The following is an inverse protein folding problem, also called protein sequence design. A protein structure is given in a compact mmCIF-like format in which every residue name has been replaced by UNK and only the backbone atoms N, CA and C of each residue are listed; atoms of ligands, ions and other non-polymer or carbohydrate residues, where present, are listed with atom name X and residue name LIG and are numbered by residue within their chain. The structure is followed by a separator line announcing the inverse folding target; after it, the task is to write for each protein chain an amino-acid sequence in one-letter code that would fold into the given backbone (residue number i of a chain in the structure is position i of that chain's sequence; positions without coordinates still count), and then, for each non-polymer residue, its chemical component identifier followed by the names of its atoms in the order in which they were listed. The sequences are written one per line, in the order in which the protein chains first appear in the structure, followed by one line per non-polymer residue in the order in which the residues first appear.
data_IF_068631576736
#
_entry.id   IF_068631576736
#
_cell.length_a   1.000
_cell.length_b   1.000
_cell.length_c   1.000
_cell.angle_alpha   90.00
_cell.angle_beta   90.00
_cell.angle_gamma   90.00
#
_symmetry.space_group_name_H-M   'P 1'
#
loop_
_entity.id
_entity.type
_entity.pdbx_description
1 polymer ?
#
# COMPACT_ATOMS: atom_id res chain seq x y z
N UNK A 1 -3.96 -6.73 26.52
CA UNK A 1 -4.86 -7.54 26.26
C UNK A 1 -4.55 -7.69 24.31
N UNK A 2 -4.24 -8.57 24.50
CA UNK A 2 -3.29 -9.13 23.18
C UNK A 2 -4.49 -9.49 22.24
N UNK A 3 -4.76 -8.91 21.01
CA UNK A 3 -5.81 -9.72 20.22
C UNK A 3 -5.00 -9.52 18.92
N UNK A 4 -5.66 -10.82 17.91
CA UNK A 4 -5.13 -11.25 16.75
C UNK A 4 -6.28 -10.94 15.68
N UNK A 5 -5.42 -9.65 14.40
CA UNK A 5 -6.68 -9.51 13.60
C UNK A 5 -5.91 -9.84 12.32
N UNK A 6 -6.38 -9.99 11.40
CA UNK A 6 -6.19 -10.50 9.97
C UNK A 6 -6.34 -8.92 9.29
N UNK A 7 -5.29 -8.95 8.31
CA UNK A 7 -5.58 -7.72 7.45
C UNK A 7 -5.75 -8.30 6.04
N UNK A 8 -6.91 -7.93 5.24
CA UNK A 8 -6.94 -8.08 3.70
C UNK A 8 -5.88 -8.12 2.73
N UNK A 9 -5.33 -8.87 1.95
CA UNK A 9 -4.16 -8.70 1.43
C UNK A 9 -4.19 -7.67 0.12
N UNK A 10 -3.44 -7.17 -0.08
CA UNK A 10 -3.38 -5.87 -1.29
C UNK A 10 -4.24 -6.03 -2.54
N UNK A 11 -5.32 -5.43 -3.35
CA UNK A 11 -5.62 -5.18 -4.29
C UNK A 11 -4.85 -4.95 -5.66
N UNK A 12 -4.81 -5.48 -6.08
CA UNK A 12 -4.07 -5.07 -7.64
C UNK A 12 -5.13 -4.48 -8.89
N UNK A 13 -6.11 -4.74 -8.60
CA UNK A 13 -7.30 -3.30 -9.37
C UNK A 13 -6.71 -2.37 -10.38
N UNK A 14 -6.05 -1.67 -9.35
CA UNK A 14 -5.80 -0.07 -9.83
C UNK A 14 -4.73 -0.08 -10.91
N UNK A 15 -3.43 -1.18 -11.09
CA UNK A 15 -2.74 -1.46 -11.80
C UNK A 15 -3.16 -1.76 -13.31
N UNK A 16 -4.58 -1.99 -12.99
CA UNK A 16 -5.31 -2.54 -14.63
C UNK A 16 -4.85 -1.22 -15.69
N UNK A 17 -5.06 0.40 -14.96
CA UNK A 17 -5.00 1.67 -15.68
C UNK A 17 -3.46 1.50 -16.77
N UNK A 18 -2.43 1.63 -15.38
CA UNK A 18 -1.15 1.45 -16.43
C UNK A 18 -0.83 0.33 -16.94
N UNK A 19 -1.20 -0.76 -16.66
CA UNK A 19 -1.19 -1.90 -17.79
C UNK A 19 -2.10 -1.66 -18.97
N UNK A 20 -2.94 -1.38 -19.40
CA UNK A 20 -3.48 -0.89 -20.73
C UNK A 20 -2.63 -0.38 -21.38
N UNK A 21 -2.15 1.13 -20.58
CA UNK A 21 -1.32 2.20 -21.10
C UNK A 21 -0.04 1.51 -22.01
N UNK A 22 0.41 0.31 -21.03
CA UNK A 22 1.45 0.21 -21.67
C UNK A 22 1.34 -0.73 -22.42
N UNK A 23 0.48 -1.67 -23.16
CA UNK A 23 0.07 -2.53 -23.97
C UNK A 23 -0.47 -1.46 -24.97
N UNK A 24 -1.62 -0.04 -25.01
CA UNK A 24 -1.49 0.46 -25.94
C UNK A 24 -0.25 1.04 -26.67
N UNK A 25 0.67 1.84 -25.44
CA UNK A 25 2.03 1.89 -25.94
C UNK A 25 2.65 1.23 -26.92
N UNK A 26 2.91 0.13 -26.37
CA UNK A 26 3.79 -1.42 -27.25
C UNK A 26 2.79 -1.19 -28.65
N UNK A 27 1.84 -1.13 -28.70
CA UNK A 27 0.48 -1.11 -30.28
C UNK A 27 1.18 0.14 -30.72
N UNK A 28 1.29 1.32 -30.70
CA UNK A 28 1.71 2.27 -30.78
C UNK A 28 3.08 2.06 -31.77
N UNK A 29 3.47 1.91 -30.96
CA UNK A 29 5.27 1.44 -31.48
C UNK A 29 5.24 0.93 -32.43
N UNK A 30 4.73 -0.66 -32.09
CA UNK A 30 4.97 -1.58 -33.74
C UNK A 30 3.82 -0.93 -34.75
N UNK A 31 2.77 -0.34 -34.54
CA UNK A 31 1.83 0.37 -36.01
C UNK A 31 3.20 1.66 -36.23
N UNK A 32 3.38 2.20 -35.69
CA UNK A 32 4.47 3.64 -36.32
C UNK A 32 5.69 2.71 -36.72
N UNK A 33 6.24 1.68 -36.35
CA UNK A 33 7.72 1.01 -37.02
C UNK A 33 7.28 0.43 -37.94
N UNK A 34 5.98 -0.19 -38.58
CA UNK A 34 5.69 -0.66 -39.44
C UNK A 34 4.96 0.11 -40.69
N UNK A 35 4.21 1.42 -40.45
CA UNK A 35 4.09 2.44 -41.33
C UNK A 35 5.08 3.58 -41.14
N UNK A 36 6.92 3.09 -40.99
CA UNK A 36 7.82 4.32 -41.27
C UNK A 36 7.76 5.75 -40.57
N UNK A 37 6.66 5.37 -39.45
CA UNK A 37 6.42 6.93 -38.93
C UNK A 37 6.93 7.19 -37.67
N UNK A 38 8.51 7.90 -37.77
CA UNK A 38 9.12 8.01 -37.15
C UNK A 38 8.24 8.81 -35.76
N UNK A 39 7.96 10.11 -35.79
CA UNK A 39 6.87 10.54 -34.38
C UNK A 39 6.11 9.34 -33.77
N UNK A 40 5.75 8.55 -34.69
CA UNK A 40 4.33 7.66 -33.94
C UNK A 40 5.20 6.92 -33.44
N UNK A 41 6.41 6.09 -33.62
CA UNK A 41 7.21 5.60 -32.84
C UNK A 41 7.89 5.97 -31.61
N UNK A 42 7.96 7.15 -31.81
CA UNK A 42 8.56 8.06 -30.74
C UNK A 42 7.45 8.67 -29.45
N UNK A 43 6.47 8.63 -29.65
CA UNK A 43 5.92 8.79 -28.74
C UNK A 43 5.35 7.36 -28.33
N UNK A 44 5.07 6.29 -28.59
CA UNK A 44 4.72 5.58 -28.31
C UNK A 44 5.71 4.90 -26.90
N UNK A 45 7.19 5.33 -27.38
CA UNK A 45 8.29 4.89 -26.54
C UNK A 45 8.13 5.92 -25.12
N UNK A 46 7.76 7.26 -25.37
CA UNK A 46 7.75 8.16 -24.24
C UNK A 46 6.72 7.92 -23.40
N UNK A 47 5.14 7.48 -24.54
CA UNK A 47 3.87 6.93 -23.36
C UNK A 47 4.62 5.39 -22.74
N UNK A 48 5.16 4.55 -22.91
CA UNK A 48 5.80 3.35 -22.49
C UNK A 48 6.64 4.01 -21.00
N UNK A 49 7.46 4.82 -21.02
CA UNK A 49 8.55 5.25 -19.97
C UNK A 49 7.52 5.75 -19.19
N UNK A 50 6.97 6.69 -19.64
CA UNK A 50 5.82 7.10 -18.62
C UNK A 50 4.73 6.38 -17.62
N UNK A 51 4.26 5.19 -18.60
CA UNK A 51 3.25 4.62 -18.34
C UNK A 51 3.96 3.82 -17.18
N UNK A 52 5.50 3.02 -17.43
CA UNK A 52 6.09 2.11 -16.57
C UNK A 52 6.97 2.71 -15.13
N UNK A 53 7.09 4.03 -15.33
CA UNK A 53 7.01 4.81 -13.96
C UNK A 53 5.88 5.49 -13.54
N UNK A 54 4.94 5.59 -14.08
CA UNK A 54 4.08 6.04 -13.48
C UNK A 54 3.05 4.80 -12.74
N UNK A 55 3.12 3.36 -13.54
CA UNK A 55 3.09 2.46 -12.39
C UNK A 55 3.32 2.13 -11.72
N UNK A 56 4.86 2.35 -11.55
CA UNK A 56 5.24 1.84 -10.21
C UNK A 56 4.85 3.08 -9.41
N UNK A 57 4.93 3.78 -10.08
CA UNK A 57 4.55 4.89 -8.96
C UNK A 57 3.20 4.85 -7.60
N UNK A 58 2.52 4.53 -8.85
CA UNK A 58 1.31 4.18 -8.29
C UNK A 58 1.05 3.01 -7.76
N UNK A 59 1.61 1.93 -7.90
CA UNK A 59 1.73 0.88 -6.97
C UNK A 59 2.25 0.97 -5.75
N UNK A 60 3.29 1.42 -5.50
CA UNK A 60 3.93 2.26 -4.39
C UNK A 60 2.66 2.88 -3.61
N UNK A 61 2.20 4.09 -4.01
CA UNK A 61 1.18 4.72 -3.47
C UNK A 61 -0.19 3.80 -3.12
N UNK A 62 -0.62 3.45 -3.63
CA UNK A 62 -1.62 2.25 -3.08
C UNK A 62 -1.37 1.52 -2.45
N UNK A 63 -0.21 0.87 -2.43
CA UNK A 63 -0.02 -0.34 -1.76
C UNK A 63 0.06 0.43 -0.32
N UNK A 64 1.16 1.55 -0.12
CA UNK A 64 1.06 2.07 1.24
C UNK A 64 -0.36 2.64 2.20
N UNK A 65 -0.97 3.65 1.06
CA UNK A 65 -2.52 4.07 1.18
C UNK A 65 -3.32 2.71 1.96
N UNK A 66 -3.62 1.25 0.86
CA UNK A 66 -4.12 0.15 1.76
C UNK A 66 -4.20 -0.86 2.31
N UNK A 67 -2.37 -0.57 3.04
CA UNK A 67 -1.66 -0.89 4.41
C UNK A 67 -2.11 -0.03 5.18
N UNK A 68 -2.73 0.79 5.53
CA UNK A 68 -3.03 2.04 6.28
C UNK A 68 -4.23 2.04 6.52
N UNK A 69 -4.62 2.02 5.51
CA UNK A 69 -6.51 1.76 5.64
C UNK A 69 -7.24 0.55 6.44
N UNK A 70 -5.94 -0.42 5.83
CA UNK A 70 -7.30 -2.00 6.54
C UNK A 70 -6.50 -1.86 8.46
N UNK A 71 -5.38 -1.61 8.63
CA UNK A 71 -5.10 -1.22 10.12
C UNK A 71 -6.05 -0.50 10.76
N UNK A 72 -6.42 0.70 9.88
CA UNK A 72 -7.23 1.47 10.58
C UNK A 72 -8.42 1.16 10.54
N UNK A 73 -9.24 0.55 9.37
CA UNK A 73 -10.48 -0.36 9.85
C UNK A 73 -10.16 -2.05 10.61
N UNK A 74 -9.22 -2.25 10.77
CA UNK A 74 -8.94 -3.73 11.91
C UNK A 74 -9.34 -2.83 13.19
N UNK A 75 -8.40 -1.87 13.43
CA UNK A 75 -8.55 -1.28 14.88
C UNK A 75 -10.13 -0.93 15.09
N UNK A 76 -10.68 -0.24 13.79
CA UNK A 76 -11.91 0.15 14.24
C UNK A 76 -13.26 -0.84 14.80
N UNK A 77 -12.85 -2.13 14.20
CA UNK A 77 -13.34 -3.30 14.32
C UNK A 77 -13.32 -3.67 15.13
N UNK A 78 -12.59 -3.43 16.29
CA UNK A 78 -11.93 -3.62 17.89
C UNK A 78 -12.75 -2.90 18.47
N UNK A 79 -13.23 -2.06 17.87
CA UNK A 79 -13.91 -0.75 19.02
C UNK A 79 -13.13 0.70 19.28
N UNK A 80 -11.99 0.81 18.56
CA UNK A 80 -11.35 1.47 18.67
C UNK A 80 -11.51 3.02 17.40
N UNK A 81 -11.69 4.45 18.05
CA UNK A 81 -12.01 5.36 17.37
C UNK A 81 -10.43 6.45 16.72
N UNK A 82 -11.07 7.06 15.48
CA UNK A 82 -9.65 7.63 14.79
C UNK A 82 -8.38 6.96 15.23
N UNK A 83 -7.84 5.74 14.73
CA UNK A 83 -6.49 5.64 14.59
C UNK A 83 -5.73 5.93 13.98
N UNK A 84 -4.45 6.84 14.55
CA UNK A 84 -3.30 7.04 13.76
C UNK A 84 -2.54 6.67 14.13
N UNK A 85 -1.48 6.14 13.75
CA UNK A 85 0.05 5.30 13.72
C UNK A 85 0.91 6.09 13.06
N UNK A 86 2.03 5.88 13.82
CA UNK A 86 3.17 6.07 13.84
C UNK A 86 4.59 5.40 13.02
N UNK A 87 5.45 5.35 12.52
CA UNK A 87 6.27 4.80 12.10
C UNK A 87 7.21 4.83 12.97
N UNK A 88 7.71 3.21 13.46
CA UNK A 88 8.95 3.23 13.81
C UNK A 88 9.85 3.18 12.59
N UNK A 89 11.25 3.60 12.60
CA UNK A 89 12.35 3.51 11.73
C UNK A 89 13.54 1.81 11.97
N UNK A 90 12.63 1.51 12.70
CA UNK A 90 13.64 0.41 12.96
C UNK A 90 13.64 -0.47 12.74
N UNK A 91 13.63 -0.90 11.34
CA UNK A 91 14.15 -2.58 11.25
C UNK A 91 15.41 -3.51 11.79
N UNK A 92 15.05 -3.78 12.71
CA UNK A 92 15.95 -5.11 13.68
C UNK A 92 15.50 -6.21 13.26
N UNK A 93 16.51 -7.00 12.80
CA UNK A 93 16.51 -8.58 12.57
C UNK A 93 15.61 -8.74 11.03
N UNK A 94 14.75 -8.40 10.32
CA UNK A 94 14.84 -8.76 8.91
C UNK A 94 13.07 -8.95 9.65
N UNK A 95 12.66 -8.81 10.94
CA UNK A 95 10.82 -8.91 10.98
C UNK A 95 10.71 -7.53 10.95
N UNK A 96 9.30 -7.37 10.24
CA UNK A 96 8.40 -6.08 10.65
C UNK A 96 8.77 -5.22 11.38
N UNK A 97 9.18 -3.90 11.70
CA UNK A 97 9.04 -2.84 12.89
C UNK A 97 7.93 -2.74 13.62
N UNK A 98 7.81 -3.21 14.87
CA UNK A 98 6.69 -2.65 15.70
C UNK A 98 5.94 -1.69 15.17
N UNK A 99 5.03 -1.67 15.21
CA UNK A 99 3.70 -0.11 14.53
C UNK A 99 3.64 0.34 15.55
N UNK A 100 4.11 1.21 16.06
CA UNK A 100 3.03 2.09 17.20
C UNK A 100 2.12 2.69 16.79
N UNK A 101 0.48 2.70 17.83
CA UNK A 101 -0.50 3.93 17.35
C UNK A 101 -0.86 3.81 18.36
N UNK A 102 -2.19 4.85 17.91
CA UNK A 102 -2.77 5.67 19.10
C UNK A 102 -4.30 5.82 18.83
N UNK A 103 -4.98 5.39 19.67
CA UNK A 103 -6.74 5.59 19.32
C UNK A 103 -7.69 6.09 20.65
N UNK A 104 -9.07 6.75 20.24
CA UNK A 104 -9.67 6.60 21.52
C UNK A 104 -10.57 5.04 21.93
N UNK A 105 -11.10 4.63 23.13
CA UNK A 105 -11.67 3.47 23.33
C UNK A 105 -12.60 4.00 24.53
N UNK A 106 -13.95 4.19 24.37
CA UNK A 106 -14.60 4.42 25.48
C UNK A 106 -14.39 5.75 26.15
N UNK A 107 -14.22 6.75 24.99
CA UNK A 107 -14.18 8.20 25.50
C UNK A 107 -12.30 7.65 26.48
N UNK A 108 -11.65 7.22 26.42
CA UNK A 108 -10.21 7.23 26.70
C UNK A 108 -9.22 7.19 25.75
N UNK A 109 -7.98 7.76 25.87
CA UNK A 109 -7.14 7.88 25.07
C UNK A 109 -6.17 6.61 24.81
N UNK A 110 -6.54 5.36 24.12
CA UNK A 110 -5.10 4.22 24.64
C UNK A 110 -4.10 4.11 23.47
N UNK A 111 -3.09 4.05 23.65
CA UNK A 111 -1.72 3.71 22.98
C UNK A 111 -1.47 2.25 23.08
N UNK A 112 -0.80 1.83 21.82
CA UNK A 112 -0.20 0.17 21.19
C UNK A 112 0.51 0.08 20.49
N UNK A 113 0.80 -1.26 20.45
CA UNK A 113 1.42 -1.75 19.02
C UNK A 113 0.96 -2.89 18.50
N UNK A 114 1.47 -2.69 16.65
CA UNK A 114 0.54 -3.57 16.25
C UNK A 114 2.00 -4.36 15.79
N UNK A 115 1.96 -6.06 15.89
CA UNK A 115 2.99 -6.60 15.85
C UNK A 115 2.81 -7.61 15.02
N UNK A 116 3.29 -7.51 13.51
CA UNK A 116 3.68 -8.76 12.58
C UNK A 116 3.80 -10.29 13.20
N UNK A 117 2.75 -11.27 12.74
CA UNK A 117 2.93 -12.48 13.38
C UNK A 117 2.98 -13.22 11.77
N UNK A 118 3.40 -12.91 10.61
CA UNK A 118 3.55 -13.49 9.56
C UNK A 118 2.38 -13.16 8.77
N UNK A 119 2.69 -13.42 7.56
CA UNK A 119 1.44 -13.75 6.32
C UNK A 119 0.67 -12.47 6.50
N UNK A 120 -0.66 -12.42 6.82
CA UNK A 120 -1.67 -11.42 7.07
C UNK A 120 -2.00 -11.14 8.42
N UNK A 121 -1.18 -11.76 9.58
CA UNK A 121 -1.48 -11.97 11.09
C UNK A 121 -0.87 -10.88 11.60
N UNK A 122 -1.27 -10.44 12.27
CA UNK A 122 -1.37 -8.50 13.51
C UNK A 122 -1.62 -9.14 14.50
N UNK A 123 -0.77 -8.94 15.85
CA UNK A 123 -1.25 -8.79 17.48
C UNK A 123 -1.24 -7.29 17.66
N UNK A 124 -2.49 -7.20 17.79
CA UNK A 124 -3.02 -5.65 18.86
C UNK A 124 -2.26 -5.66 20.06
N UNK A 125 -1.77 -4.78 20.70
CA UNK A 125 -1.36 -4.61 21.87
C UNK A 125 -1.54 -3.10 22.41
N UNK A 126 -2.18 -3.04 23.84
CA UNK A 126 -2.44 -2.21 24.61
C UNK A 126 -0.95 -1.87 25.39
N UNK A 127 -0.61 -0.89 25.41
CA UNK A 127 0.63 -0.27 26.33
C UNK A 127 0.06 0.61 27.82
N UNK A 128 -0.69 -0.44 28.44
CA UNK A 128 -0.69 0.72 29.50
C UNK A 128 0.87 0.88 30.36
N UNK A 129 0.52 2.52 30.48
CA UNK A 129 1.29 2.98 31.29
C UNK A 129 1.29 2.74 33.01
N UNK A 130 2.28 1.50 33.14
CA UNK A 130 2.03 1.96 34.86
C UNK A 130 2.42 3.22 34.85
#
# INVERSE_FOLDING_TARGET
MDEIVTLAPWSPWPLAIPIVLLVGAIAVSIVGTRLRMKPMREAGYVTFIVAAFGGVAIWWSLASMWDTGERQDALVELGYEGPTFSAGTDVVDGELPPIAWQAERDGERVRGVLLHQGGDQWIVRETRRG
#
